data_IF_841979410091
#
_entry.id   IF_841979410091
#
_cell.length_a   1.000
_cell.length_b   1.000
_cell.length_c   1.000
_cell.angle_alpha   90.00
_cell.angle_beta   90.00
_cell.angle_gamma   90.00
#
_symmetry.space_group_name_H-M   'P 1'
#
loop_
_entity.id
_entity.type
_entity.pdbx_description
1 polymer ?
#
# COMPACT_ATOMS: atom_id res chain seq x y z
N UNK A 1 -5.95 12.54 -9.20
CA UNK A 1 -4.45 11.93 -8.62
C UNK A 1 -3.37 12.19 -9.57
N UNK A 2 -2.77 13.19 -9.08
CA UNK A 2 -1.73 13.89 -9.41
C UNK A 2 -0.85 12.80 -9.15
N UNK A 3 0.57 12.97 -10.33
CA UNK A 3 1.54 12.16 -10.77
C UNK A 3 3.06 12.85 -10.77
N UNK A 4 4.05 13.01 -9.80
CA UNK A 4 4.77 14.32 -10.64
C UNK A 4 6.38 13.09 -10.64
N UNK A 5 6.52 13.57 -12.09
CA UNK A 5 7.90 12.77 -12.44
C UNK A 5 8.65 14.18 -13.32
N UNK A 6 9.34 14.84 -12.00
CA UNK A 6 9.85 16.09 -12.55
C UNK A 6 11.24 16.42 -12.06
N UNK A 7 11.83 15.57 -10.78
CA UNK A 7 13.21 15.55 -10.21
C UNK A 7 14.25 15.73 -11.01
N UNK A 8 15.25 16.63 -10.91
CA UNK A 8 16.04 16.88 -11.87
C UNK A 8 17.97 16.58 -10.72
N UNK A 9 19.14 15.93 -11.17
CA UNK A 9 20.11 16.48 -10.65
C UNK A 9 20.48 18.06 -10.71
N UNK A 10 21.51 18.24 -10.15
CA UNK A 10 22.03 19.88 -10.10
C UNK A 10 22.24 20.24 -11.03
N UNK A 11 22.80 19.00 -12.05
CA UNK A 11 23.82 19.30 -13.29
C UNK A 11 22.04 19.46 -14.60
N UNK A 12 21.14 19.28 -14.18
CA UNK A 12 18.91 19.49 -14.74
C UNK A 12 19.21 18.24 -15.69
N UNK A 13 20.06 16.68 -15.52
CA UNK A 13 19.50 16.22 -15.61
C UNK A 13 18.32 15.25 -15.33
N UNK A 14 17.62 14.49 -15.89
CA UNK A 14 16.29 14.08 -15.44
C UNK A 14 16.94 12.63 -14.11
N UNK A 15 16.65 12.69 -13.17
CA UNK A 15 16.90 11.44 -11.60
C UNK A 15 16.93 10.37 -12.23
N UNK A 16 15.50 9.93 -12.76
CA UNK A 16 15.07 8.71 -13.37
C UNK A 16 16.29 8.07 -14.27
N UNK A 17 17.16 8.59 -14.86
CA UNK A 17 18.76 8.09 -15.25
C UNK A 17 19.58 7.27 -14.54
N UNK A 18 19.01 7.90 -13.08
CA UNK A 18 19.93 7.15 -12.14
C UNK A 18 19.82 6.51 -10.82
N UNK A 19 18.28 6.14 -10.71
CA UNK A 19 17.26 5.24 -9.98
C UNK A 19 17.28 3.99 -10.63
N UNK A 20 17.55 2.77 -10.13
CA UNK A 20 17.03 1.92 -10.28
C UNK A 20 15.53 1.26 -10.40
N UNK A 21 15.12 1.73 -9.20
CA UNK A 21 13.69 1.60 -8.50
C UNK A 21 12.65 2.60 -8.44
N UNK A 22 11.40 2.78 -8.58
CA UNK A 22 10.54 3.66 -8.34
C UNK A 22 9.57 3.78 -7.78
N UNK A 23 9.97 4.32 -6.35
CA UNK A 23 8.71 4.42 -5.29
C UNK A 23 7.63 5.55 -5.78
N UNK A 24 6.41 4.89 -4.71
CA UNK A 24 5.24 5.08 -4.94
C UNK A 24 4.60 4.72 -3.46
N UNK A 25 3.63 6.27 -3.47
CA UNK A 25 2.89 6.46 -1.78
C UNK A 25 1.35 6.24 -2.20
N UNK A 26 0.93 5.07 -1.23
CA UNK A 26 -0.80 4.94 -1.45
C UNK A 26 -1.24 5.11 -0.53
N UNK A 27 -1.96 6.07 -0.59
CA UNK A 27 -3.08 6.14 1.04
C UNK A 27 -4.48 5.83 0.30
N UNK A 28 -4.49 5.41 -0.54
CA UNK A 28 -6.01 4.89 -1.10
C UNK A 28 -6.59 4.35 -1.45
N UNK A 29 -7.76 3.47 -1.20
CA UNK A 29 -8.28 2.01 -1.69
C UNK A 29 -7.71 0.84 -1.04
N UNK A 30 -8.51 -0.46 -1.01
CA UNK A 30 -8.09 -1.52 -0.67
C UNK A 30 -7.81 -3.16 -1.47
N UNK A 31 -7.44 -3.44 -0.75
CA UNK A 31 -7.94 -5.26 -1.85
C UNK A 31 -9.03 -5.54 -1.78
N UNK A 32 -9.51 -6.76 -2.49
CA UNK A 32 -10.63 -8.03 -2.13
C UNK A 32 -10.92 -8.67 -0.60
N UNK A 33 -11.81 -8.91 -0.37
CA UNK A 33 -11.39 -10.32 0.98
C UNK A 33 -11.90 -11.51 0.19
N UNK A 34 -11.22 -12.50 0.90
CA UNK A 34 -11.49 -13.80 0.30
C UNK A 34 -12.66 -14.33 -0.76
N UNK A 35 -13.58 -13.68 -0.55
CA UNK A 35 -14.66 -14.25 -1.42
C UNK A 35 -14.55 -13.12 -2.72
N UNK A 36 -13.57 -12.62 -3.01
CA UNK A 36 -13.80 -11.57 -4.38
C UNK A 36 -14.38 -9.94 -4.06
N UNK A 37 -14.99 -9.67 -2.98
CA UNK A 37 -15.67 -8.70 -2.62
C UNK A 37 -14.67 -7.55 -2.15
N UNK A 38 -14.92 -5.95 -2.61
CA UNK A 38 -13.90 -5.19 -2.91
C UNK A 38 -13.72 -4.77 -0.87
N UNK A 39 -12.89 -4.34 -0.37
CA UNK A 39 -13.13 -3.60 1.50
C UNK A 39 -12.97 -1.86 1.08
N UNK A 40 -12.55 -1.29 -0.83
CA UNK A 40 -12.93 -0.06 -0.99
C UNK A 40 -13.48 0.47 -1.73
N UNK A 41 -14.36 1.52 -2.06
CA UNK A 41 -14.76 2.16 -3.62
C UNK A 41 -13.87 1.93 -4.28
N UNK A 42 -12.65 1.95 -3.66
CA UNK A 42 -11.36 2.36 -4.79
C UNK A 42 -10.41 1.16 -4.89
N UNK A 43 -10.23 0.99 -6.42
CA UNK A 43 -9.99 -0.25 -6.64
C UNK A 43 -8.40 0.37 -6.83
N UNK A 44 -7.42 -0.74 -5.72
CA UNK A 44 -6.10 -0.89 -5.68
C UNK A 44 -5.20 -1.24 -6.60
N UNK A 45 -6.34 -2.12 -7.38
CA UNK A 45 -5.34 -2.75 -8.54
C UNK A 45 -5.19 -1.90 -9.47
N UNK A 46 -6.45 -0.84 -9.81
CA UNK A 46 -6.36 -0.05 -10.76
C UNK A 46 -5.38 0.91 -10.81
N UNK A 47 -5.03 1.26 -9.36
CA UNK A 47 -4.05 2.32 -8.98
C UNK A 47 -2.72 2.01 -9.31
N UNK A 48 -2.30 0.82 -8.85
CA UNK A 48 -1.01 0.18 -9.10
C UNK A 48 -0.61 0.28 -10.76
N UNK A 49 -1.98 -0.49 -11.66
CA UNK A 49 -1.34 -0.80 -13.33
C UNK A 49 -1.70 0.65 -13.66
N UNK A 50 -2.52 1.70 -12.94
CA UNK A 50 -2.52 2.99 -13.86
C UNK A 50 -0.85 3.83 -13.36
N UNK A 51 -0.21 3.63 -12.19
CA UNK A 51 0.97 3.65 -12.20
C UNK A 51 1.49 3.26 -12.70
N UNK A 52 1.74 2.14 -13.32
CA UNK A 52 2.79 1.76 -14.13
C UNK A 52 2.56 2.19 -15.41
N UNK A 53 1.39 1.88 -16.12
CA UNK A 53 0.80 3.00 -17.68
C UNK A 53 1.70 4.13 -17.58
N UNK A 54 1.67 5.42 -16.21
CA UNK A 54 2.28 6.57 -16.40
C UNK A 54 4.08 6.19 -16.31
N UNK A 55 4.47 5.03 -16.09
CA UNK A 55 5.89 4.80 -16.16
C UNK A 55 6.33 4.49 -17.08
N UNK A 56 5.57 3.59 -17.67
CA UNK A 56 5.72 3.65 -18.94
C UNK A 56 5.81 4.77 -20.18
N UNK A 57 4.74 5.68 -19.99
CA UNK A 57 4.45 6.73 -20.72
C UNK A 57 5.70 7.79 -20.53
N UNK A 58 6.40 7.59 -19.21
CA UNK A 58 7.41 8.72 -18.84
C UNK A 58 8.81 7.75 -19.36
N UNK A 59 8.86 6.78 -20.09
CA UNK A 59 10.04 6.29 -20.59
C UNK A 59 10.61 5.24 -19.26
N UNK A 60 10.39 4.95 -17.89
CA UNK A 60 10.66 4.46 -16.99
C UNK A 60 9.77 3.16 -16.74
N UNK A 61 9.25 2.65 -17.82
CA UNK A 61 8.29 1.26 -17.89
C UNK A 61 8.86 0.06 -17.53
N UNK A 62 10.07 0.08 -17.94
CA UNK A 62 11.27 -1.57 -17.60
C UNK A 62 11.67 -1.23 -15.86
N UNK A 63 11.08 -0.05 -15.20
CA UNK A 63 11.89 -0.31 -13.49
C UNK A 63 11.36 -0.78 -12.67
N UNK A 64 11.63 -1.57 -11.80
CA UNK A 64 10.36 -1.80 -10.49
C UNK A 64 9.92 -0.71 -9.88
N UNK A 65 8.26 -1.17 -10.26
CA UNK A 65 7.64 -0.82 -9.07
C UNK A 65 7.64 -0.73 -7.59
N UNK A 66 7.96 0.34 -6.30
CA UNK A 66 7.89 -0.33 -4.96
C UNK A 66 6.58 0.90 -4.41
N UNK A 67 5.82 0.03 -3.55
CA UNK A 67 5.06 0.86 -2.96
C UNK A 67 5.68 1.31 -1.80
N UNK A 68 6.46 2.39 -1.41
CA UNK A 68 6.68 3.02 -0.36
C UNK A 68 6.71 3.36 0.52
N UNK A 69 5.21 3.81 0.71
CA UNK A 69 4.22 3.76 1.78
C UNK A 69 3.20 3.25 1.22
N UNK A 70 2.38 2.60 2.13
CA UNK A 70 0.77 2.00 2.31
C UNK A 70 0.92 1.95 3.30
N UNK A 71 -1.12 2.56 3.87
CA UNK A 71 -1.37 2.51 4.97
C UNK A 71 -2.84 2.70 4.95
N UNK A 72 -3.62 1.26 5.44
CA UNK A 72 -5.25 1.95 5.83
C UNK A 72 -5.18 2.87 6.79
N UNK A 73 -5.40 4.01 6.55
CA UNK A 73 -5.67 4.93 7.27
C UNK A 73 -7.36 5.28 8.73
N UNK A 74 -7.13 5.75 9.57
CA UNK A 74 -8.77 5.75 10.19
C UNK A 74 -9.46 6.59 10.09
N UNK A 75 -8.49 7.82 9.40
CA UNK A 75 -9.89 8.83 8.85
C UNK A 75 -10.89 8.33 7.43
N UNK A 76 -11.66 8.39 7.19
CA UNK A 76 -13.01 8.27 6.56
C UNK A 76 -12.22 8.76 4.68
N UNK A 77 -11.57 9.76 4.60
CA UNK A 77 -11.32 9.93 3.21
C UNK A 77 -10.28 9.39 2.49
N UNK A 78 -9.67 7.93 3.01
CA UNK A 78 -8.99 7.49 2.25
C UNK A 78 -9.51 5.77 2.44
N UNK A 79 -10.24 5.60 2.98
CA UNK A 79 -11.15 4.40 3.43
C UNK A 79 -12.31 4.35 3.20
N UNK A 80 -12.66 4.92 1.88
CA UNK A 80 -14.18 4.73 1.77
C UNK A 80 -14.43 3.39 1.65
N UNK A 81 -15.44 2.40 2.40
CA UNK A 81 -16.24 1.41 2.52
C UNK A 81 -16.97 0.89 1.20
N UNK A 82 -16.87 -0.27 0.43
CA UNK A 82 -17.56 -0.36 -0.61
C UNK A 82 -18.41 -0.91 0.09
N UNK A 83 -19.79 -0.45 -0.78
CA UNK A 83 -21.49 -0.72 -0.96
C UNK A 83 -21.86 -1.96 -0.24
N UNK A 84 -22.31 -1.62 0.82
CA UNK A 84 -22.98 -3.30 1.53
C UNK A 84 -21.21 -3.67 2.55
N UNK A 85 -20.72 -2.77 2.62
CA UNK A 85 -19.86 -3.19 3.84
C UNK A 85 -19.81 -2.13 4.81
N UNK A 86 -19.17 -2.96 6.16
CA UNK A 86 -18.94 -1.95 7.16
C UNK A 86 -17.76 -0.91 6.99
N UNK A 87 -17.24 -0.12 7.53
CA UNK A 87 -16.39 1.00 7.67
C UNK A 87 -15.15 -0.18 8.71
N UNK A 88 -14.02 0.06 8.59
CA UNK A 88 -13.05 -0.78 9.17
C UNK A 88 -13.10 -0.55 11.07
N UNK A 89 -13.71 0.65 11.14
CA UNK A 89 -13.46 0.79 12.87
C UNK A 89 -14.96 0.03 13.27
N UNK A 90 -15.71 -0.50 12.45
CA UNK A 90 -16.78 -1.46 12.55
C UNK A 90 -16.27 -2.93 12.46
N UNK A 91 -15.39 -3.28 12.07
CA UNK A 91 -14.92 -4.51 11.83
C UNK A 91 -14.04 -4.99 12.93
N UNK A 92 -13.39 -6.44 13.05
CA UNK A 92 -13.08 -6.77 14.51
C UNK A 92 -11.46 -6.50 13.70
N UNK A 93 -10.50 -7.23 14.59
CA UNK A 93 -8.96 -7.03 14.38
C UNK A 93 -8.65 -7.74 13.49
N UNK A 94 -9.04 -8.97 13.52
CA UNK A 94 -9.31 -10.38 12.45
C UNK A 94 -9.34 -9.62 11.14
N UNK A 95 -10.22 -8.84 10.72
CA UNK A 95 -10.84 -8.65 9.68
C UNK A 95 -10.41 -7.23 9.72
N UNK A 96 -9.77 -6.86 9.75
CA UNK A 96 -8.89 -5.47 9.69
C UNK A 96 -7.60 -6.18 9.38
N UNK A 97 -6.88 -6.76 9.75
CA UNK A 97 -5.77 -7.76 9.41
C UNK A 97 -6.04 -8.39 8.03
N UNK A 98 -7.00 -9.04 7.79
CA UNK A 98 -7.34 -9.90 6.16
C UNK A 98 -7.39 -8.32 5.22
N UNK A 99 -7.90 -7.25 5.86
CA UNK A 99 -7.75 -6.28 4.96
C UNK A 99 -6.72 -5.43 4.51
N UNK A 100 -5.95 -5.53 5.28
CA UNK A 100 -4.08 -4.89 4.80
C UNK A 100 -3.81 -6.51 3.99
N UNK A 101 -3.36 -7.88 4.57
CA UNK A 101 -2.93 -8.60 3.75
C UNK A 101 -3.61 -8.78 2.22
N UNK A 102 -4.82 -8.56 1.93
CA UNK A 102 -5.65 -8.90 0.85
C UNK A 102 -5.03 -7.59 -0.05
N UNK A 103 -4.28 -6.57 0.91
CA UNK A 103 -4.28 -5.04 0.11
C UNK A 103 -2.73 -5.27 -0.19
N UNK A 104 -1.95 -6.11 0.36
CA UNK A 104 -0.89 -6.04 -0.12
C UNK A 104 -0.79 -7.41 -1.19
N UNK A 105 -1.47 -8.50 -1.30
CA UNK A 105 -1.78 -9.35 -2.28
C UNK A 105 -2.15 -8.72 -3.64
N UNK A 106 -3.13 -7.73 -3.55
CA UNK A 106 -3.47 -6.91 -5.08
C UNK A 106 -2.65 -6.28 -5.15
N UNK A 107 -1.43 -5.77 -4.43
CA UNK A 107 -0.29 -4.81 -5.01
C UNK A 107 0.36 -5.08 -5.82
N UNK A 108 0.70 -6.46 -5.13
CA UNK A 108 2.35 -7.45 -5.60
C UNK A 108 1.22 -8.24 -7.45
N UNK A 109 0.13 -8.60 -7.29
CA UNK A 109 -1.06 -9.10 -8.21
C UNK A 109 -0.67 -8.21 -9.18
N UNK A 110 -0.77 -6.76 -8.75
CA UNK A 110 -0.73 -5.76 -9.73
C UNK A 110 0.58 -5.63 -10.15
N UNK A 111 1.34 -6.09 -9.78
CA UNK A 111 3.00 -5.48 -10.54
C UNK A 111 3.80 -4.66 -9.25
N UNK A 112 3.39 -4.51 -8.44
CA UNK A 112 4.39 -3.82 -7.58
C UNK A 112 5.34 -4.75 -6.53
N UNK A 113 6.56 -4.81 -7.21
CA UNK A 113 7.68 -5.34 -6.26
C UNK A 113 8.02 -5.78 -5.24
N UNK A 114 7.40 -4.47 -3.89
CA UNK A 114 7.80 -4.69 -2.76
C UNK A 114 6.45 -3.36 -2.46
N UNK A 115 6.19 -4.02 -1.26
CA UNK A 115 5.35 -2.87 0.03
C UNK A 115 5.92 -2.75 1.16
N UNK A 116 6.12 -1.40 1.41
CA UNK A 116 6.27 -1.09 2.75
C UNK A 116 5.45 0.00 3.17
N UNK A 117 4.62 -0.57 4.63
CA UNK A 117 4.04 -0.05 5.41
C UNK A 117 4.29 1.48 6.02
N UNK A 118 3.24 2.54 6.04
CA UNK A 118 3.47 3.81 6.50
C UNK A 118 3.07 3.84 7.85
N UNK A 119 3.62 4.87 8.56
CA UNK A 119 4.59 4.51 9.85
C UNK A 119 4.24 3.61 10.78
N UNK A 120 5.26 2.75 11.32
CA UNK A 120 4.85 2.18 12.27
C UNK A 120 5.62 2.96 13.63
N UNK A 121 5.92 4.43 13.57
CA UNK A 121 6.66 5.15 14.12
C UNK A 121 5.70 6.86 14.52
N UNK A 122 4.93 6.94 13.73
CA UNK A 122 4.35 8.59 14.01
C UNK A 122 3.73 8.61 15.12
N UNK A 123 3.72 7.76 16.66
CA UNK A 123 3.14 8.32 17.47
C UNK A 123 1.34 8.77 17.31
N UNK A 124 0.60 8.86 16.08
CA UNK A 124 -0.19 9.21 15.64
C UNK A 124 -0.99 8.30 15.29
N UNK A 125 -2.59 8.34 16.13
CA UNK A 125 -3.38 7.16 15.80
C UNK A 125 -4.36 7.21 14.21
N UNK A 126 -3.29 7.36 13.67
CA UNK A 126 -3.91 6.95 12.12
C UNK A 126 -4.16 5.55 11.28
N UNK A 127 -3.07 4.91 11.78
CA UNK A 127 -3.55 3.87 11.04
C UNK A 127 -4.04 2.39 12.16
N UNK A 128 -4.56 1.39 11.16
CA UNK A 128 -4.76 -0.01 12.00
C UNK A 128 -3.44 -1.18 11.90
N UNK A 129 -2.65 -0.08 12.29
CA UNK A 129 -1.65 -0.80 12.73
C UNK A 129 -1.37 -0.61 14.46
N UNK A 130 -1.67 0.29 14.56
CA UNK A 130 -1.48 0.36 16.32
C UNK A 130 -3.17 0.42 16.60
N UNK A 131 -2.73 0.03 17.96
CA UNK A 131 -3.67 -0.54 18.70
C UNK A 131 -4.95 0.64 18.70
N UNK A 132 -6.19 0.68 18.92
CA UNK A 132 -7.17 1.51 18.78
C UNK A 132 -7.25 2.38 20.30
N UNK A 133 -6.71 1.47 21.38
CA UNK A 133 -6.80 1.79 22.63
C UNK A 133 -5.72 2.67 23.44
N UNK A 134 -4.20 2.01 22.59
CA UNK A 134 -3.05 2.56 23.21
C UNK A 134 -2.27 2.78 21.60
N UNK A 135 -2.23 4.19 20.90
CA UNK A 135 -1.63 4.22 19.94
C UNK A 135 -0.18 4.14 20.15
N UNK A 136 0.53 4.21 21.49
CA UNK A 136 1.73 3.61 21.20
C UNK A 136 2.33 1.69 21.57
N UNK A 137 1.39 0.99 20.91
CA UNK A 137 1.33 -0.36 21.23
C UNK A 137 1.07 -0.67 19.75
N UNK A 138 1.67 -1.62 18.78
CA UNK A 138 1.42 -2.38 17.77
C UNK A 138 -0.44 -3.00 18.27
N UNK A 139 -0.90 -2.97 16.90
CA UNK A 139 -1.86 -3.99 16.97
C UNK A 139 -1.14 -5.52 16.66
N UNK A 140 -1.17 -6.59 17.53
CA UNK A 140 -0.66 -7.75 17.57
C UNK A 140 -1.58 -8.68 16.52
N UNK A 141 -3.00 -8.51 16.41
CA UNK A 141 -3.34 -9.69 15.21
C UNK A 141 -2.95 -8.76 13.84
N UNK A 142 -2.83 -7.29 13.45
CA UNK A 142 -2.68 -6.95 12.47
C UNK A 142 -1.32 -7.24 11.79
N UNK A 143 -0.21 -6.72 13.19
CA UNK A 143 1.04 -7.18 12.73
C UNK A 143 1.45 -8.68 11.97
N UNK A 144 0.61 -9.48 13.05
CA UNK A 144 1.12 -10.79 12.90
C UNK A 144 0.69 -11.07 11.57
N UNK A 145 -0.43 -10.89 10.96
CA UNK A 145 -0.81 -10.78 9.73
C UNK A 145 0.20 -10.24 8.58
N UNK A 146 0.57 -9.20 8.73
CA UNK A 146 1.56 -8.41 8.10
C UNK A 146 2.95 -9.25 7.34
N UNK A 147 3.12 -10.12 8.83
CA UNK A 147 4.82 -11.03 8.48
C UNK A 147 3.80 -12.29 8.38
N UNK A 148 3.27 -13.20 8.38
CA UNK A 148 2.17 -14.35 7.31
C UNK A 148 2.17 -13.70 6.49
N UNK A 149 1.34 -12.52 5.60
CA UNK A 149 2.06 -11.94 4.35
C UNK A 149 3.32 -12.21 3.46
N UNK A 150 4.22 -11.41 4.52
CA UNK A 150 5.16 -11.26 3.75
C UNK A 150 5.92 -13.18 3.78
N UNK A 151 5.61 -13.89 4.75
CA UNK A 151 6.17 -15.14 4.59
C UNK A 151 5.15 -15.92 3.01
N UNK A 152 3.94 -15.93 3.23
CA UNK A 152 3.19 -16.63 2.43
C UNK A 152 3.40 -15.80 0.79
N UNK A 153 3.31 -14.55 0.61
CA UNK A 153 3.12 -14.14 -1.11
C UNK A 153 4.80 -14.18 -1.54
N UNK A 154 5.66 -14.56 -0.88
CA UNK A 154 6.96 -14.88 -1.50
C UNK A 154 8.21 -13.75 -1.62
N UNK A 155 7.15 -12.31 -1.27
CA UNK A 155 8.07 -11.27 -1.32
C UNK A 155 9.58 -11.60 -1.10
N UNK A 156 10.11 -11.50 -2.85
CA UNK A 156 11.88 -12.24 -3.10
C UNK A 156 12.32 -11.35 -2.69
N UNK A 157 13.26 -11.90 -1.37
CA UNK A 157 14.47 -11.71 -0.88
C UNK A 157 14.97 -10.51 -1.58
N UNK A 158 15.06 -9.23 -1.37
CA UNK A 158 15.75 -8.43 -2.42
C UNK A 158 17.11 -8.82 -1.29
N UNK A 159 18.50 -9.15 -2.46
CA UNK A 159 19.65 -9.11 -1.88
C UNK A 159 19.46 -8.17 -1.21
N UNK A 160 19.74 -7.66 0.23
CA UNK A 160 20.70 -6.43 0.84
C UNK A 160 22.03 -6.65 0.35
#
# INVERSE_FOLDING_TARGET
MSYVLSARTSGKQPITAYCDWFGAHVYSGMGSDQTGKPYSTFSLAEKIRLMQARMTTWGVGGKPLIVTEYGIGRANYNNQPYVGRPALDALTDDQKADAIYQSIATMQEAGATGVMLYALDSGENFLWTLDANNSNQFNATVMKRIFDARQQLGVNRAPW
#
